data_IF_143407129332
#
_entry.id   IF_143407129332
#
_cell.length_a   1.000
_cell.length_b   1.000
_cell.length_c   1.000
_cell.angle_alpha   90.00
_cell.angle_beta   90.00
_cell.angle_gamma   90.00
#
_symmetry.space_group_name_H-M   'P 1'
#
loop_
_entity.id
_entity.type
_entity.pdbx_description
1 polymer ?
#
# COMPACT_ATOMS: atom_id res chain seq x y z
N UNK A 1 -17.14 -4.78 -6.34
CA UNK A 1 -15.95 -3.74 -6.29
C UNK A 1 -15.27 -3.49 -7.35
N UNK A 2 -14.83 -2.29 -7.93
CA UNK A 2 -14.08 -2.27 -9.36
C UNK A 2 -12.16 -2.01 -8.40
N UNK A 3 -11.50 -2.18 -9.05
CA UNK A 3 -10.07 -1.68 -8.56
C UNK A 3 -8.67 -1.15 -9.56
N UNK A 4 -8.44 0.05 -8.66
CA UNK A 4 -7.29 0.53 -9.87
C UNK A 4 -6.12 1.06 -8.84
N UNK A 5 -5.26 0.72 -9.82
CA UNK A 5 -3.68 1.35 -8.84
C UNK A 5 -3.94 2.58 -9.47
N UNK A 6 -3.10 3.39 -8.54
CA UNK A 6 -2.66 4.69 -8.53
C UNK A 6 -1.60 4.79 -8.63
N UNK A 7 -1.00 6.10 -8.78
CA UNK A 7 0.97 6.41 -8.72
C UNK A 7 1.82 5.41 -7.42
N UNK A 8 2.32 5.13 -8.06
CA UNK A 8 3.37 4.16 -6.22
C UNK A 8 2.80 2.99 -6.05
N UNK A 9 1.87 3.32 -3.93
CA UNK A 9 1.28 2.00 -4.00
C UNK A 9 0.14 2.28 -3.71
N UNK A 10 -0.54 3.68 -4.28
CA UNK A 10 -1.60 4.41 -4.02
C UNK A 10 -2.54 2.98 -4.84
N UNK A 11 -3.57 3.10 -4.08
CA UNK A 11 -5.11 2.31 -4.85
C UNK A 11 -6.28 2.62 -4.61
N UNK A 12 -7.06 2.54 -5.14
CA UNK A 12 -8.61 2.64 -5.74
C UNK A 12 -9.27 1.88 -5.67
N UNK A 13 -10.26 1.72 -4.22
CA UNK A 13 -11.51 0.48 -4.71
C UNK A 13 -12.68 1.70 -4.65
N UNK A 14 -13.84 0.83 -5.80
CA UNK A 14 -15.17 2.11 -5.80
C UNK A 14 -16.28 0.77 -6.03
N UNK A 15 -16.96 1.02 -5.25
CA UNK A 15 -18.37 0.31 -5.47
C UNK A 15 -19.87 1.37 -5.21
N UNK A 16 -20.24 1.20 -6.55
CA UNK A 16 -21.17 2.37 -7.24
C UNK A 16 -20.59 3.74 -7.12
N UNK A 17 -21.21 4.75 -6.62
CA UNK A 17 -20.60 6.20 -6.45
C UNK A 17 -19.46 6.31 -5.27
N UNK A 18 -19.35 5.64 -4.50
CA UNK A 18 -18.97 5.28 -3.01
C UNK A 18 -16.88 4.62 -3.63
N UNK A 19 -15.85 5.60 -2.79
CA UNK A 19 -14.60 5.04 -3.01
C UNK A 19 -13.64 5.06 -1.77
N UNK A 20 -12.79 4.59 -2.13
CA UNK A 20 -11.80 4.31 -1.13
C UNK A 20 -10.49 4.48 -1.53
N UNK A 21 -9.76 5.25 -0.95
CA UNK A 21 -8.46 5.25 -1.43
C UNK A 21 -6.99 5.03 -0.42
N UNK A 22 -6.20 3.71 -0.50
CA UNK A 22 -5.02 3.85 0.31
C UNK A 22 -3.84 3.83 -0.51
N UNK A 23 -3.07 4.60 0.28
CA UNK A 23 -2.16 5.31 0.33
C UNK A 23 -2.02 6.12 -0.98
N UNK A 24 -3.16 7.11 -1.13
CA UNK A 24 -2.75 8.15 -2.56
C UNK A 24 -1.93 8.98 -2.58
N UNK A 25 -1.19 9.50 -3.49
CA UNK A 25 0.10 10.19 -3.90
C UNK A 25 -0.50 11.25 -4.72
N UNK A 26 -0.61 12.47 -4.29
CA UNK A 26 -0.63 13.75 -5.43
C UNK A 26 0.23 14.80 -5.66
N UNK A 27 1.31 14.60 -4.65
CA UNK A 27 2.35 15.87 -4.55
C UNK A 27 3.66 15.17 -3.92
N UNK A 28 4.17 14.88 -5.26
CA UNK A 28 5.73 14.11 -4.76
C UNK A 28 6.88 15.91 -4.52
N UNK A 29 6.35 16.89 -3.99
CA UNK A 29 7.49 18.08 -3.53
C UNK A 29 7.92 18.09 -2.30
N UNK A 30 7.16 17.50 -1.54
CA UNK A 30 7.69 17.02 -0.19
C UNK A 30 8.34 15.94 0.34
N UNK A 31 8.06 15.21 -0.87
CA UNK A 31 9.12 14.07 -0.88
C UNK A 31 10.75 13.77 -0.50
N UNK A 32 11.28 12.73 1.10
CA UNK A 32 12.40 12.67 0.86
C UNK A 32 13.46 13.19 -0.08
N UNK A 33 14.63 13.62 -0.21
CA UNK A 33 15.37 13.90 -1.21
C UNK A 33 16.03 12.61 -2.10
N UNK A 34 16.18 11.12 -1.12
CA UNK A 34 16.94 10.27 -1.37
C UNK A 34 15.66 9.39 -1.64
N UNK A 35 15.10 9.39 -2.10
CA UNK A 35 13.74 8.77 -3.14
C UNK A 35 13.99 9.56 -4.67
N UNK A 36 14.33 10.54 -4.89
CA UNK A 36 15.39 11.18 -6.21
C UNK A 36 13.47 11.62 -6.42
N UNK A 37 13.57 12.03 -8.23
CA UNK A 37 12.59 12.90 -8.45
C UNK A 37 11.93 11.88 -9.32
N UNK A 38 10.38 11.93 -9.48
CA UNK A 38 9.73 11.09 -9.63
C UNK A 38 9.86 10.33 -11.19
N UNK A 39 9.52 9.33 -11.55
CA UNK A 39 9.90 9.46 -13.61
C UNK A 39 8.59 9.73 -14.34
N UNK A 40 7.57 9.54 -13.22
CA UNK A 40 6.14 9.90 -14.40
C UNK A 40 5.11 10.80 -13.42
N UNK A 41 4.50 11.57 -13.81
CA UNK A 41 3.43 12.54 -14.05
C UNK A 41 2.57 11.44 -12.52
N UNK A 42 2.01 11.83 -11.37
CA UNK A 42 1.37 11.23 -10.51
C UNK A 42 -0.22 11.78 -10.80
N UNK A 43 -0.76 10.28 -10.66
CA UNK A 43 -2.33 9.86 -11.35
C UNK A 43 -3.32 11.02 -10.57
N UNK A 44 -4.20 12.21 -10.87
CA UNK A 44 -4.87 12.71 -10.27
C UNK A 44 -6.50 12.18 -9.83
N UNK A 45 -5.80 12.46 -8.54
CA UNK A 45 -7.14 11.86 -7.37
C UNK A 45 -8.52 12.43 -6.86
N UNK A 46 -9.10 12.10 -7.05
CA UNK A 46 -10.67 12.55 -6.90
C UNK A 46 -10.92 12.24 -5.26
N UNK A 47 -11.14 13.65 -4.85
CA UNK A 47 -11.75 13.37 -3.52
C UNK A 47 -13.13 14.52 -3.50
N UNK A 48 -14.15 13.66 -2.86
CA UNK A 48 -15.29 14.07 -2.84
C UNK A 48 -16.31 13.69 -1.07
N UNK A 49 -17.44 14.01 -0.66
CA UNK A 49 -17.85 13.54 0.50
C UNK A 49 -18.70 12.03 0.43
N UNK A 50 -17.70 11.69 -0.44
CA UNK A 50 -17.83 9.70 -1.08
C UNK A 50 -16.95 8.88 -0.87
N UNK A 51 -15.47 9.96 -0.78
CA UNK A 51 -14.56 9.67 -0.72
C UNK A 51 -13.68 8.57 0.62
N UNK A 52 -13.61 7.59 1.32
CA UNK A 52 -12.56 7.44 2.38
C UNK A 52 -11.46 7.13 1.85
N UNK A 53 -10.48 7.74 2.50
CA UNK A 53 -8.62 7.79 2.83
C UNK A 53 -8.10 6.68 3.55
N UNK A 54 -7.17 5.60 3.78
CA UNK A 54 -6.57 4.84 4.33
C UNK A 54 -5.01 4.65 4.27
N UNK A 55 -5.01 4.95 5.64
CA UNK A 55 -3.28 5.71 5.57
C UNK A 55 -2.56 4.41 6.33
N UNK A 56 -2.04 3.95 5.43
CA UNK A 56 -1.12 2.43 6.24
C UNK A 56 0.32 2.89 7.05
N UNK A 57 0.48 3.70 6.29
CA UNK A 57 2.25 4.55 7.21
C UNK A 57 2.11 5.36 7.08
N UNK A 58 3.53 6.48 8.23
CA UNK A 58 3.61 7.86 8.22
C UNK A 58 4.99 8.18 6.91
N UNK A 59 5.28 7.25 6.48
CA UNK A 59 5.97 7.67 4.91
C UNK A 59 5.47 8.71 4.10
N UNK A 60 6.37 9.54 3.58
CA UNK A 60 5.73 10.64 3.03
C UNK A 60 5.21 10.15 1.16
N UNK A 61 5.70 9.26 1.15
CA UNK A 61 5.29 8.50 -0.18
C UNK A 61 4.16 7.80 0.16
N UNK A 62 3.69 7.49 1.21
CA UNK A 62 2.33 6.93 1.40
C UNK A 62 1.21 7.64 2.18
N UNK A 63 1.76 9.00 2.71
CA UNK A 63 1.01 9.57 3.80
C UNK A 63 1.13 10.92 2.96
N UNK A 64 0.06 11.44 1.88
CA UNK A 64 0.32 12.55 1.48
C UNK A 64 -0.41 13.64 2.09
N UNK A 65 0.06 14.49 3.01
CA UNK A 65 -0.81 15.46 3.79
C UNK A 65 -1.29 16.63 3.26
N UNK A 66 -0.87 16.85 2.35
CA UNK A 66 -1.40 18.05 1.51
C UNK A 66 -2.87 17.57 0.94
N UNK A 67 -2.92 16.39 0.65
CA UNK A 67 -4.74 15.82 0.23
C UNK A 67 -5.38 14.94 1.44
N UNK A 68 -4.41 14.63 2.41
CA UNK A 68 -5.17 14.22 3.78
C UNK A 68 -6.08 15.84 4.28
N UNK A 69 -5.37 16.71 4.06
CA UNK A 69 -6.25 18.08 4.52
C UNK A 69 -7.08 18.41 3.97
N UNK A 70 -7.53 17.78 2.56
CA UNK A 70 -8.60 18.39 1.87
C UNK A 70 -9.85 17.19 2.26
N UNK A 71 -9.15 15.96 3.06
CA UNK A 71 -10.62 15.29 3.29
C UNK A 71 -11.04 15.53 4.50
N UNK A 72 -12.71 15.21 4.45
CA UNK A 72 -13.11 15.46 5.69
C UNK A 72 -12.56 14.22 6.55
N UNK A 73 -12.38 14.90 8.16
CA UNK A 73 -11.46 14.39 9.06
C UNK A 73 -12.24 12.86 9.61
N UNK A 74 -13.87 12.79 9.24
CA UNK A 74 -13.82 11.21 9.93
C UNK A 74 -14.15 10.00 8.87
N UNK A 75 -13.23 10.81 7.68
CA UNK A 75 -13.37 10.19 6.38
C UNK A 75 -11.67 9.82 6.28
N UNK A 76 -10.71 9.66 6.66
CA UNK A 76 -9.94 9.72 6.77
C UNK A 76 -9.63 8.46 8.35
N UNK A 77 -8.90 7.24 7.98
CA UNK A 77 -8.54 6.15 8.65
C UNK A 77 -7.21 5.98 8.88
N UNK A 78 -7.10 6.10 9.93
CA UNK A 78 -5.47 5.29 10.17
C UNK A 78 -5.35 4.26 11.46
N UNK A 79 -4.11 3.52 11.89
CA UNK A 79 -4.11 2.92 13.01
C UNK A 79 -4.12 3.77 14.08
N UNK A 80 -4.17 3.18 15.41
CA UNK A 80 -4.50 3.98 16.16
C UNK A 80 -2.62 4.45 16.68
N UNK A 81 -1.69 3.89 16.69
CA UNK A 81 -0.94 4.18 16.93
C UNK A 81 -0.29 5.38 16.21
N UNK A 82 -0.86 5.86 14.94
CA UNK A 82 -0.03 6.74 14.27
C UNK A 82 -0.75 8.31 14.18
N UNK A 83 -2.00 8.06 14.89
CA UNK A 83 -3.32 8.76 14.67
C UNK A 83 -2.64 10.45 15.58
N UNK A 84 -2.16 10.49 16.57
CA UNK A 84 -1.59 11.38 17.26
C UNK A 84 -0.48 12.21 16.38
N UNK A 85 0.55 11.39 16.06
CA UNK A 85 1.55 11.98 15.28
C UNK A 85 0.61 12.62 13.60
N UNK A 86 -0.22 12.59 12.72
CA UNK A 86 -1.14 13.01 11.99
C UNK A 86 -1.68 14.09 12.63
N UNK A 87 -2.01 13.83 13.64
CA UNK A 87 -2.81 15.35 14.27
C UNK A 87 -1.94 15.75 14.63
N UNK A 88 -0.84 15.82 15.36
CA UNK A 88 0.61 17.19 15.39
C UNK A 88 0.81 17.51 13.91
N UNK A 89 0.63 16.67 12.95
CA UNK A 89 1.29 17.23 11.22
C UNK A 89 -0.14 17.99 10.84
N UNK A 90 -0.95 18.30 11.61
CA UNK A 90 -2.38 19.33 10.88
C UNK A 90 -3.31 18.07 10.76
N UNK A 91 -3.01 16.78 10.19
CA UNK A 91 -4.36 16.07 9.54
C UNK A 91 -4.90 15.44 10.93
N UNK A 92 -6.15 15.29 10.39
CA UNK A 92 -7.20 15.14 11.47
C UNK A 92 -7.88 13.19 11.10
N UNK A 93 -7.63 12.41 11.53
CA UNK A 93 -7.94 11.07 11.51
C UNK A 93 -8.70 10.34 12.11
N UNK A 94 -9.66 9.12 12.01
CA UNK A 94 -10.10 8.57 12.75
C UNK A 94 -9.42 7.21 12.79
N UNK A 95 -9.34 6.87 13.81
CA UNK A 95 -8.31 5.75 14.44
C UNK A 95 -9.11 4.47 14.75
N UNK A 96 -8.37 3.11 14.15
CA UNK A 96 -9.24 1.86 14.24
C UNK A 96 -7.61 1.30 14.61
N UNK A 97 -8.55 0.47 15.58
CA UNK A 97 -7.65 -0.44 16.30
C UNK A 97 -7.26 -2.25 15.30
N UNK A 98 -5.86 -2.02 15.87
CA UNK A 98 -5.52 -3.69 14.66
C UNK A 98 -6.56 -4.99 15.30
N UNK A 99 -7.07 -5.27 13.99
CA UNK A 99 -8.23 -6.67 13.73
C UNK A 99 -9.73 -5.89 13.89
N UNK A 100 -9.72 -4.75 14.35
CA UNK A 100 -10.90 -4.06 14.44
C UNK A 100 -11.66 -3.34 12.47
N UNK A 101 -12.85 -3.93 12.81
CA UNK A 101 -14.11 -3.83 11.62
C UNK A 101 -14.26 -2.61 11.70
N UNK A 102 -14.25 -1.58 10.85
CA UNK A 102 -15.10 -0.44 10.71
C UNK A 102 -15.98 -0.30 9.50
N UNK A 103 -16.97 -0.22 9.61
CA UNK A 103 -17.88 0.31 8.27
C UNK A 103 -17.71 1.96 7.85
N UNK A 104 -17.88 1.69 6.61
CA UNK A 104 -17.72 2.91 6.12
C UNK A 104 -18.38 2.96 4.66
N UNK A 105 -19.22 3.76 4.38
CA UNK A 105 -20.36 3.81 3.50
C UNK A 105 -20.20 2.21 2.88
N UNK A 106 -20.81 1.26 2.21
CA UNK A 106 -20.57 0.05 1.24
C UNK A 106 -19.60 -0.76 2.21
N UNK A 107 -18.46 -0.27 2.13
CA UNK A 107 -17.02 -0.65 2.41
C UNK A 107 -16.93 -1.04 4.40
N UNK A 108 -16.35 -2.29 4.26
CA UNK A 108 -15.82 -2.60 5.60
C UNK A 108 -14.60 -2.77 5.62
N UNK A 109 -13.69 -1.99 6.43
CA UNK A 109 -12.14 -2.14 6.89
C UNK A 109 -11.52 -2.40 8.01
N UNK A 110 -10.21 -3.01 7.80
CA UNK A 110 -10.04 -3.86 8.92
C UNK A 110 -8.10 -3.51 8.60
N UNK A 111 -7.98 -2.81 9.28
CA UNK A 111 -6.13 -2.93 9.62
C UNK A 111 -5.86 -4.30 10.12
N UNK A 112 -4.35 -4.59 9.52
CA UNK A 112 -4.02 -6.12 9.87
C UNK A 112 -2.88 -6.23 9.63
N UNK A 113 -1.74 -6.79 10.85
CA UNK A 113 -0.40 -6.49 10.79
C UNK A 113 0.55 -5.91 9.17
N UNK A 114 1.35 -5.29 9.22
CA UNK A 114 2.29 -4.76 8.57
C UNK A 114 3.62 -5.00 8.52
N UNK A 115 4.83 -4.86 8.50
CA UNK A 115 6.07 -4.77 8.74
C UNK A 115 6.95 -3.59 8.19
N UNK A 116 7.24 -2.70 8.69
CA UNK A 116 8.19 -1.98 8.35
C UNK A 116 9.73 -2.29 8.14
N UNK A 117 10.57 -1.78 7.44
CA UNK A 117 11.93 -2.69 7.46
C UNK A 117 13.22 -2.07 8.73
N UNK A 118 12.28 -0.76 9.28
CA UNK A 118 13.05 -0.03 10.48
C UNK A 118 11.95 -0.18 11.59
N UNK A 119 11.01 -0.65 11.58
CA UNK A 119 10.31 -0.80 12.81
C UNK A 119 9.49 0.11 12.94
N UNK A 120 8.75 1.20 12.00
CA UNK A 120 8.10 2.39 12.20
C UNK A 120 6.46 1.37 11.84
N UNK A 121 5.62 2.11 12.74
CA UNK A 121 4.31 1.64 12.98
C UNK A 121 3.64 1.96 11.48
N UNK A 122 3.05 0.37 11.19
CA UNK A 122 2.46 0.28 9.88
C UNK A 122 1.47 -0.91 9.87
N UNK A 123 0.73 -0.39 9.20
CA UNK A 123 -0.70 -1.39 8.97
C UNK A 123 -0.94 -1.87 7.80
N UNK A 124 -0.97 -3.02 7.26
CA UNK A 124 -2.20 -3.73 6.03
C UNK A 124 -3.38 -3.26 6.28
N UNK A 125 -4.37 -3.10 5.35
CA UNK A 125 -5.43 -2.73 5.27
C UNK A 125 -6.57 -3.65 3.64
N UNK A 126 -7.36 -4.06 4.85
CA UNK A 126 -8.24 -5.24 4.24
C UNK A 126 -9.33 -4.04 3.64
N UNK A 127 -9.80 -4.26 2.69
CA UNK A 127 -11.25 -3.69 1.83
C UNK A 127 -12.07 -4.72 1.69
N UNK A 128 -13.24 -4.57 2.14
CA UNK A 128 -14.44 -5.71 1.83
C UNK A 128 -15.59 -4.74 1.38
N UNK A 129 -16.32 -5.12 0.31
CA UNK A 129 -17.77 -4.89 -0.17
C UNK A 129 -18.33 -6.17 -0.29
N UNK A 130 -19.74 -6.25 -0.94
CA UNK A 130 -21.01 -6.89 -1.52
C UNK A 130 -20.05 -7.75 -2.88
N UNK A 131 -19.01 -6.15 -3.68
CA UNK A 131 -18.71 -7.02 -4.74
C UNK A 131 -17.13 -7.74 -4.56
N UNK A 132 -16.46 -8.05 -3.49
CA UNK A 132 -15.31 -8.63 -3.38
C UNK A 132 -14.49 -7.91 -1.73
N UNK A 133 -13.37 -8.79 -1.69
CA UNK A 133 -12.38 -8.56 -0.80
C UNK A 133 -10.84 -8.05 -1.36
N UNK A 134 -10.21 -7.35 -0.76
CA UNK A 134 -8.52 -6.97 -1.26
C UNK A 134 -8.27 -6.98 0.33
N UNK A 135 -6.77 -6.92 -0.58
CA UNK A 135 -5.63 -6.57 0.87
C UNK A 135 -4.81 -5.45 0.24
N UNK A 136 -4.72 -4.72 0.65
CA UNK A 136 -3.44 -3.65 0.18
C UNK A 136 -2.31 -3.90 1.70
N UNK A 137 -1.13 -3.82 1.03
CA UNK A 137 -0.03 -4.53 1.93
C UNK A 137 0.97 -3.67 2.98
N UNK A 138 0.89 -2.05 1.92
CA UNK A 138 1.84 -1.23 2.48
C UNK A 138 3.00 -1.47 1.92
N UNK A 139 4.27 -1.17 2.41
CA UNK A 139 5.66 -1.19 1.61
C UNK A 139 6.27 -2.33 2.75
N UNK A 140 5.60 -2.99 3.28
CA UNK A 140 6.12 -4.29 3.95
C UNK A 140 7.18 -5.42 3.39
N UNK A 141 7.80 -5.50 4.26
CA UNK A 141 8.87 -6.67 3.98
C UNK A 141 8.14 -7.95 4.66
N UNK A 142 8.45 -9.25 4.02
CA UNK A 142 8.39 -10.40 4.79
C UNK A 142 8.43 -10.70 5.98
N UNK A 143 6.62 -11.00 6.74
CA UNK A 143 7.08 -11.13 8.13
C UNK A 143 5.98 -12.76 8.33
N UNK A 144 6.41 -12.89 9.66
CA UNK A 144 5.20 -14.31 10.50
C UNK A 144 3.77 -14.02 10.06
N UNK A 145 3.06 -12.95 10.30
CA UNK A 145 1.51 -12.64 10.42
C UNK A 145 0.75 -12.99 9.25
N UNK A 146 1.65 -13.23 7.99
CA UNK A 146 0.83 -13.93 7.05
C UNK A 146 -0.38 -14.82 7.36
N UNK A 147 0.59 -16.00 7.45
CA UNK A 147 -0.57 -16.86 8.09
C UNK A 147 -1.56 -16.69 8.96
N UNK A 148 -1.58 -15.61 9.60
CA UNK A 148 -2.38 -15.60 10.96
C UNK A 148 -3.83 -14.37 9.88
N UNK A 149 -3.33 -13.40 8.96
CA UNK A 149 -4.32 -12.83 7.74
C UNK A 149 -5.03 -13.72 7.47
N UNK A 150 -4.48 -14.98 6.81
CA UNK A 150 -5.06 -15.78 6.00
C UNK A 150 -6.27 -16.57 6.55
N UNK A 151 -5.43 -16.96 7.77
CA UNK A 151 -6.77 -17.90 8.86
C UNK A 151 -7.63 -17.08 8.94
N UNK A 152 -7.29 -15.80 8.91
CA UNK A 152 -8.45 -15.20 10.01
C UNK A 152 -9.75 -14.47 8.84
N UNK A 153 -9.19 -13.83 7.67
CA UNK A 153 -9.50 -12.84 6.89
C UNK A 153 -9.73 -13.49 5.06
N UNK A 154 -8.69 -14.46 4.96
CA UNK A 154 -8.68 -14.87 3.43
C UNK A 154 -9.60 -15.92 3.49
N UNK A 155 -9.99 -16.31 2.01
CA UNK A 155 -9.20 -15.45 0.92
C UNK A 155 -9.41 -14.26 0.70
N UNK A 156 -8.39 -13.89 -0.57
CA UNK A 156 -8.75 -12.92 -0.85
C UNK A 156 -8.51 -13.00 -2.33
N UNK A 157 -9.76 -12.19 -3.29
CA UNK A 157 -9.87 -11.82 -4.68
C UNK A 157 -8.47 -11.32 -4.78
N UNK A 158 -8.25 -9.82 -4.68
CA UNK A 158 -6.78 -9.11 -5.06
C UNK A 158 -5.95 -8.98 -3.89
N UNK A 159 -4.81 -8.80 -3.41
CA UNK A 159 -3.42 -8.57 -2.59
C UNK A 159 -2.68 -7.80 -3.45
N UNK A 160 -3.05 -6.42 -3.03
CA UNK A 160 -1.70 -5.34 -3.53
C UNK A 160 -0.18 -5.55 -2.46
N UNK A 161 0.81 -5.87 -3.38
CA UNK A 161 2.12 -6.24 -2.86
C UNK A 161 2.83 -5.13 -3.29
N UNK A 162 3.70 -4.68 -2.39
CA UNK A 162 5.13 -4.08 -2.93
C UNK A 162 6.30 -4.84 -3.48
N UNK A 163 6.82 -4.60 -4.92
CA UNK A 163 7.41 -5.97 -5.61
C UNK A 163 9.04 -4.90 -5.69
N UNK A 164 9.00 -3.48 -5.42
CA UNK A 164 10.64 -3.21 -5.78
C UNK A 164 11.93 -3.78 -5.16
N UNK A 165 11.68 -4.23 -3.86
CA UNK A 165 12.75 -5.08 -2.79
C UNK A 165 13.49 -3.97 -2.75
N UNK A 166 12.98 -2.36 -2.43
CA UNK A 166 14.66 -1.46 -2.91
C UNK A 166 15.75 -1.79 -1.67
N UNK A 167 16.59 -1.69 -1.40
CA UNK A 167 17.98 -1.85 -0.75
C UNK A 167 18.07 0.22 -1.01
N UNK A 168 17.75 0.52 0.40
CA UNK A 168 17.70 1.93 0.80
C UNK A 168 19.76 1.80 1.49
N UNK A 169 20.60 3.13 0.86
CA UNK A 169 21.36 3.70 1.55
C UNK A 169 21.23 4.90 2.63
N UNK A 170 20.83 5.30 2.97
CA UNK A 170 20.35 6.53 4.02
C UNK A 170 21.20 6.95 5.29
N UNK A 171 21.46 8.08 5.26
CA UNK A 171 22.44 8.81 5.92
C UNK A 171 21.61 8.53 7.44
N UNK A 172 22.96 7.91 8.21
CA UNK A 172 22.32 7.44 9.99
C UNK A 172 21.62 6.14 10.19
N UNK A 173 22.02 5.19 9.12
CA UNK A 173 21.35 3.64 9.16
C UNK A 173 23.28 2.56 9.01
N UNK A 174 23.41 1.70 9.22
CA UNK A 174 24.37 0.75 8.44
C UNK A 174 23.73 0.11 7.35
N UNK A 175 24.20 0.37 6.49
CA UNK A 175 24.10 -0.27 5.26
C UNK A 175 24.02 -1.54 5.12
N UNK A 176 23.15 -2.08 4.62
CA UNK A 176 22.92 -3.61 4.61
C UNK A 176 22.35 -4.15 3.21
N UNK A 177 22.18 -5.60 2.78
CA UNK A 177 21.71 -5.59 1.55
C UNK A 177 20.69 -6.68 1.59
N UNK A 178 19.89 -6.25 2.89
CA UNK A 178 18.57 -7.17 3.11
C UNK A 178 17.75 -5.82 2.44
N UNK A 179 16.54 -6.20 1.79
CA UNK A 179 15.49 -5.25 0.73
C UNK A 179 14.73 -4.58 2.05
N UNK A 180 14.22 -3.21 1.74
CA UNK A 180 13.57 -2.89 3.02
C UNK A 180 11.80 -2.98 2.24
N UNK A 181 11.24 -3.98 0.95
CA UNK A 181 10.12 -3.57 0.86
C UNK A 181 10.51 -5.59 0.35
N UNK A 182 9.14 -6.23 0.39
CA UNK A 182 9.08 -7.43 -0.84
C UNK A 182 9.86 -7.47 -1.67
N UNK A 183 10.54 -8.66 -2.02
CA UNK A 183 11.21 -8.89 -3.23
C UNK A 183 9.81 -9.25 -4.17
N UNK A 184 10.05 -9.13 -5.75
CA UNK A 184 8.99 -9.77 -6.25
C UNK A 184 8.53 -11.49 -6.42
N UNK A 185 9.32 -12.33 -5.71
CA UNK A 185 9.22 -13.61 -5.88
C UNK A 185 8.59 -13.50 -3.90
N UNK A 186 9.17 -13.23 -3.31
CA UNK A 186 8.31 -12.61 -1.62
C UNK A 186 7.04 -12.38 -1.90
N UNK A 187 6.81 -11.07 -2.68
CA UNK A 187 5.19 -10.67 -3.28
C UNK A 187 4.18 -11.67 -3.24
N UNK A 188 4.92 -12.78 -4.34
CA UNK A 188 4.19 -13.59 -5.08
C UNK A 188 3.49 -15.04 -3.93
N UNK A 189 4.80 -15.24 -2.72
CA UNK A 189 4.73 -16.09 -1.62
C UNK A 189 3.81 -15.35 -0.88
N UNK A 190 3.69 -14.51 -0.66
CA UNK A 190 2.86 -13.73 0.07
C UNK A 190 1.22 -13.53 -0.44
N UNK A 191 1.18 -13.74 -1.53
CA UNK A 191 -0.14 -13.82 -2.41
C UNK A 191 -0.72 -15.02 -2.27
N UNK A 192 0.23 -16.14 -2.11
CA UNK A 192 -0.05 -17.90 -2.39
C UNK A 192 -0.48 -17.65 -1.13
N UNK A 193 -0.05 -17.66 0.26
CA UNK A 193 0.12 -17.18 1.85
C UNK A 193 -1.73 -17.12 2.36
N UNK A 194 -1.96 -15.28 1.34
CA UNK A 194 -3.28 -15.23 1.63
C UNK A 194 -4.18 -15.75 1.18
N UNK A 195 -4.01 -16.94 0.25
CA UNK A 195 -4.83 -17.01 -0.61
C UNK A 195 -5.48 -16.84 -1.78
N UNK A 196 -4.88 -15.81 -2.22
CA UNK A 196 -5.26 -14.32 -3.27
C UNK A 196 -5.89 -14.99 -4.61
N UNK A 197 -6.48 -14.51 -5.27
CA UNK A 197 -7.02 -14.74 -6.54
C UNK A 197 -6.06 -14.13 -7.51
N UNK A 198 -6.22 -12.89 -7.39
CA UNK A 198 -4.70 -12.23 -7.82
C UNK A 198 -3.88 -11.91 -7.19
N UNK A 199 -2.54 -11.56 -7.46
CA UNK A 199 -1.68 -10.74 -6.79
C UNK A 199 -1.22 -9.49 -7.69
N UNK A 200 -1.63 -8.16 -7.49
CA UNK A 200 -1.34 -7.18 -7.81
C UNK A 200 0.02 -5.98 -7.34
N UNK A 201 1.08 -5.80 -8.25
CA UNK A 201 2.01 -5.22 -8.17
C UNK A 201 1.91 -3.92 -7.44
N UNK A 202 2.09 -3.39 -6.73
CA UNK A 202 2.47 -1.71 -6.07
C UNK A 202 3.73 -1.30 -5.54
N UNK A 203 4.18 -0.19 -5.54
CA UNK A 203 5.62 0.48 -4.76
C UNK A 203 6.80 0.26 -5.63
N UNK A 204 6.48 0.59 -6.81
CA UNK A 204 7.17 0.48 -8.24
C UNK A 204 7.49 1.35 -9.12
N UNK A 205 8.34 1.38 -10.22
CA UNK A 205 8.58 2.58 -11.07
C UNK A 205 9.07 3.63 -10.98
N UNK A 206 8.04 4.20 -10.18
CA UNK A 206 8.21 5.74 -9.73
C UNK A 206 9.39 6.08 -9.18
N UNK A 207 10.14 5.80 -8.32
CA UNK A 207 11.17 6.22 -7.59
C UNK A 207 12.37 5.09 -7.68
N UNK A 208 13.51 5.94 -8.37
CA UNK A 208 15.24 5.18 -8.37
C UNK A 208 16.20 6.66 -8.12
N UNK A 209 16.65 6.24 -6.91
CA UNK A 209 17.99 7.06 -7.37
C UNK A 209 19.40 6.62 -6.48
N UNK A 210 19.77 5.44 -7.59
CA UNK A 210 20.87 4.86 -6.74
C UNK A 210 22.21 5.89 -6.84
N UNK A 211 22.84 5.86 -5.70
CA UNK A 211 23.02 4.57 -4.27
C UNK A 211 21.50 4.59 -3.18
N UNK A 212 21.28 5.67 -3.25
CA UNK A 212 20.20 5.72 -2.15
C UNK A 212 19.28 5.07 -1.91
N UNK A 213 18.64 4.55 -2.86
CA UNK A 213 17.32 4.08 -3.13
C UNK A 213 17.52 3.40 -4.62
N UNK A 214 17.68 2.34 -4.58
CA UNK A 214 17.70 1.76 -5.51
C UNK A 214 16.92 0.51 -5.04
N UNK A 215 15.80 -0.05 -6.06
CA UNK A 215 14.95 -0.91 -7.00
C UNK A 215 15.93 -1.52 -7.26
N UNK A 216 15.50 -3.19 -7.19
CA UNK A 216 15.68 -4.68 -7.89
C UNK A 216 15.39 -4.58 -9.17
N UNK A 217 16.56 -5.00 -9.94
CA UNK A 217 16.56 -4.98 -11.44
C UNK A 217 15.40 -5.82 -11.93
N UNK A 218 14.66 -5.56 -12.91
CA UNK A 218 13.54 -7.06 -13.55
C UNK A 218 12.32 -7.21 -12.76
N UNK A 219 12.00 -6.14 -11.69
CA UNK A 219 11.30 -6.57 -10.17
C UNK A 219 9.92 -6.88 -11.39
N UNK A 220 9.58 -6.10 -12.32
CA UNK A 220 8.13 -6.48 -13.05
C UNK A 220 7.95 -8.13 -13.64
N UNK A 221 9.27 -8.06 -14.33
CA UNK A 221 9.59 -8.92 -14.80
C UNK A 221 9.37 -10.53 -13.94
N UNK A 222 10.35 -10.37 -13.27
CA UNK A 222 10.87 -11.68 -11.85
C UNK A 222 9.12 -11.74 -11.45
N UNK A 223 8.38 -10.32 -10.81
CA UNK A 223 6.60 -11.16 -10.14
C UNK A 223 6.00 -11.37 -11.21
N UNK A 224 6.03 -11.36 -12.00
CA UNK A 224 4.84 -11.90 -13.38
C UNK A 224 5.93 -13.50 -13.55
N UNK A 225 7.02 -13.98 -13.66
CA UNK A 225 7.39 -15.32 -13.43
C UNK A 225 7.39 -15.88 -12.84
N UNK A 226 7.47 -15.15 -11.31
CA UNK A 226 7.33 -15.79 -10.23
C UNK A 226 5.64 -16.12 -10.38
N UNK A 227 4.87 -15.36 -10.51
CA UNK A 227 3.14 -15.76 -10.64
C UNK A 227 2.72 -16.91 -10.95
N UNK A 228 3.27 -17.01 -12.48
CA UNK A 228 3.04 -18.23 -13.47
C UNK A 228 4.10 -19.20 -12.80
N UNK A 229 4.81 -19.21 -12.52
CA UNK A 229 5.59 -20.61 -11.37
C UNK A 229 4.57 -20.96 -10.54
N UNK A 230 3.94 -20.14 -9.60
CA UNK A 230 3.19 -20.64 -8.36
C UNK A 230 2.03 -21.01 -8.84
N UNK A 231 1.52 -20.77 -10.05
CA UNK A 231 0.15 -20.94 -10.93
C UNK A 231 -0.77 -20.11 -10.11
N UNK A 232 -0.55 -18.51 -9.82
CA UNK A 232 -1.29 -17.51 -8.96
C UNK A 232 -1.63 -16.24 -10.42
N UNK A 233 -2.64 -15.66 -10.57
CA UNK A 233 -2.16 -14.24 -11.44
C UNK A 233 -1.95 -13.47 -11.10
N UNK A 234 -0.51 -12.70 -11.70
CA UNK A 234 -0.23 -11.91 -11.32
C UNK A 234 0.23 -10.80 -12.16
N UNK A 235 0.02 -9.62 -12.23
CA UNK A 235 -0.48 -8.54 -12.68
C UNK A 235 0.43 -7.03 -12.66
N UNK A 236 0.81 -6.50 -12.64
CA UNK A 236 1.39 -5.09 -12.51
C UNK A 236 0.74 -4.09 -13.57
N UNK A 237 -0.14 -3.58 -13.16
CA UNK A 237 -0.89 -2.76 -14.13
C UNK A 237 -0.35 -1.25 -14.31
N UNK A 238 -0.57 -0.67 -15.37
CA UNK A 238 0.35 0.76 -15.38
C UNK A 238 -0.56 1.64 -14.17
N UNK A 239 -0.05 2.91 -13.94
CA UNK A 239 -0.86 4.45 -12.95
C UNK A 239 -2.12 4.20 -13.73
N UNK A 240 -2.65 4.34 -13.40
CA UNK A 240 -4.35 4.91 -13.57
C UNK A 240 -5.09 3.22 -14.14
N UNK A 241 -4.52 2.22 -14.20
CA UNK A 241 -5.41 1.68 -14.92
C UNK A 241 -5.88 0.56 -13.97
N UNK A 242 -6.89 -0.42 -14.60
CA UNK A 242 -7.53 -1.27 -13.72
C UNK A 242 -6.53 -2.56 -13.16
N UNK A 243 -7.10 -3.04 -12.29
CA UNK A 243 -6.45 -4.20 -11.29
C UNK A 243 -7.13 -5.57 -11.10
#
# INVERSE_FOLDING_TARGET
MVLRRLSWAGVEATDGPWRVLVDPLEDAAPLPSFLGTPRAALVPVTVDDRTWVLVTHLHRDHCDRRLLARVPARQTLCHERISATLAEDGVSAASVQLWETTAIGPFRVTPVPSQDWRGDDQVAWIVESEGGRMIHCGDTIWHGRWYEIARRHGPFETAFLPINGVIPRLDGFTPTDVPATLTPEQAVEAAVVLGAGTACAIHLTLFHNPPRYTEQPDAVERFLAAGKRRRIKAIAPGDGEAA
#
